data_IF_382227897300
#
_entry.id   IF_382227897300
#
_cell.length_a   1.000
_cell.length_b   1.000
_cell.length_c   1.000
_cell.angle_alpha   90.00
_cell.angle_beta   90.00
_cell.angle_gamma   90.00
#
_symmetry.space_group_name_H-M   'P 1'
#
loop_
_entity.id
_entity.type
_entity.pdbx_description
1 polymer ?
#
# COMPACT_ATOMS: atom_id res chain seq x y z
N UNK A 1 55.95 18.50 -35.97
CA UNK A 1 54.09 18.73 -35.59
C UNK A 1 53.56 17.73 -36.40
N UNK A 2 52.35 17.39 -36.14
CA UNK A 2 51.43 17.43 -35.09
C UNK A 2 50.96 16.06 -34.97
N UNK A 3 50.93 15.05 -34.32
CA UNK A 3 50.03 13.73 -33.48
C UNK A 3 48.68 13.67 -33.83
N UNK A 4 48.08 13.05 -34.03
CA UNK A 4 46.61 13.18 -34.55
C UNK A 4 46.22 12.06 -32.74
N UNK A 5 45.84 12.64 -31.73
CA UNK A 5 44.78 11.81 -30.99
C UNK A 5 43.88 11.51 -31.15
N UNK A 6 43.65 10.14 -31.08
CA UNK A 6 41.98 9.40 -31.39
C UNK A 6 41.69 9.78 -30.33
N UNK A 7 40.41 10.40 -29.54
CA UNK A 7 39.95 10.62 -28.55
C UNK A 7 38.93 8.76 -28.39
N UNK A 8 39.33 8.41 -27.81
CA UNK A 8 37.99 6.80 -27.32
C UNK A 8 37.24 7.85 -26.58
N UNK A 9 35.71 7.89 -26.98
CA UNK A 9 34.58 8.07 -26.29
C UNK A 9 34.35 7.34 -25.34
N UNK A 10 34.69 6.71 -24.08
CA UNK A 10 33.77 5.43 -23.65
C UNK A 10 32.34 6.26 -22.69
N UNK A 11 31.42 5.72 -23.40
CA UNK A 11 30.00 5.98 -23.18
C UNK A 11 29.95 5.32 -21.84
N UNK A 12 29.75 5.43 -20.52
CA UNK A 12 29.82 5.02 -19.54
C UNK A 12 28.01 4.84 -19.41
N UNK A 13 27.76 3.64 -19.63
CA UNK A 13 25.98 3.43 -19.53
C UNK A 13 26.53 2.86 -17.98
N UNK A 14 25.79 3.72 -17.53
CA UNK A 14 25.12 3.58 -15.80
C UNK A 14 24.17 2.25 -15.74
N UNK A 15 24.70 1.20 -15.36
CA UNK A 15 23.73 0.52 -14.72
C UNK A 15 22.43 0.89 -13.85
N UNK A 16 21.08 1.12 -14.24
CA UNK A 16 20.38 1.36 -13.45
C UNK A 16 19.94 -0.12 -12.57
N UNK A 17 20.07 -0.68 -11.67
CA UNK A 17 19.60 -1.68 -10.59
C UNK A 17 18.12 -1.65 -11.35
N UNK A 18 17.77 -2.97 -11.54
CA UNK A 18 16.55 -3.03 -11.39
C UNK A 18 15.80 -2.89 -9.93
N UNK A 19 15.13 -1.55 -9.91
CA UNK A 19 13.93 -1.91 -8.60
C UNK A 19 13.07 -2.90 -8.17
N UNK A 20 13.65 -3.63 -7.26
CA UNK A 20 11.88 -4.85 -7.18
C UNK A 20 10.72 -4.02 -7.14
N UNK A 21 9.63 -4.07 -7.84
CA UNK A 21 8.56 -3.71 -7.34
C UNK A 21 8.05 -4.06 -6.00
N UNK A 22 7.54 -2.29 -5.28
CA UNK A 22 7.09 -2.44 -3.94
C UNK A 22 5.96 -3.26 -3.81
N UNK A 23 5.34 -4.12 -4.43
CA UNK A 23 4.37 -5.20 -4.45
C UNK A 23 5.00 -6.70 -4.93
N UNK A 24 6.48 -6.77 -4.89
CA UNK A 24 6.94 -8.09 -5.29
C UNK A 24 6.89 -8.87 -4.42
N UNK A 25 6.34 -8.31 -2.86
CA UNK A 25 6.45 -9.08 -1.64
C UNK A 25 5.09 -8.66 -0.76
N UNK A 26 4.87 -9.80 0.01
CA UNK A 26 3.31 -8.93 0.71
C UNK A 26 4.09 -8.18 2.13
N UNK A 27 4.88 -8.52 2.48
CA UNK A 27 5.48 -7.35 3.46
C UNK A 27 5.84 -6.02 2.91
N UNK A 28 6.39 -6.13 1.70
CA UNK A 28 7.10 -5.07 1.26
C UNK A 28 5.77 -4.21 0.19
N UNK A 29 4.86 -4.82 0.33
CA UNK A 29 3.40 -4.26 -0.33
C UNK A 29 2.99 -3.35 1.20
N UNK A 30 2.98 -4.30 1.91
CA UNK A 30 2.14 -3.48 3.18
C UNK A 30 2.81 -2.12 4.04
N UNK A 31 4.35 -2.59 3.69
CA UNK A 31 5.84 -1.38 4.16
C UNK A 31 5.54 -0.29 3.15
N UNK A 32 5.46 -0.64 1.98
CA UNK A 32 5.00 0.85 1.00
C UNK A 32 3.96 1.45 0.87
N UNK A 33 2.67 1.14 1.06
CA UNK A 33 1.63 1.60 1.64
C UNK A 33 1.98 2.47 2.70
N UNK A 34 2.22 2.05 3.98
CA UNK A 34 2.45 2.82 5.54
C UNK A 34 3.62 3.63 4.77
N UNK A 35 4.74 3.05 4.35
CA UNK A 35 5.83 4.65 3.64
C UNK A 35 5.42 6.11 3.05
N UNK A 36 4.36 5.87 2.55
CA UNK A 36 3.31 7.10 1.66
C UNK A 36 3.04 8.19 3.15
N UNK A 37 2.50 7.88 3.83
CA UNK A 37 2.20 8.68 5.25
C UNK A 37 3.38 9.34 5.91
N UNK A 38 4.60 8.37 6.02
CA UNK A 38 5.60 9.50 6.17
C UNK A 38 6.39 10.23 5.09
N UNK A 39 6.17 10.34 3.86
CA UNK A 39 6.76 10.94 3.13
C UNK A 39 6.19 11.92 2.48
N UNK A 40 4.81 11.99 2.83
CA UNK A 40 3.73 13.24 2.13
C UNK A 40 2.96 13.47 3.06
N UNK A 41 2.71 14.27 3.91
CA UNK A 41 1.47 14.51 4.75
C UNK A 41 0.52 15.38 4.38
N UNK A 42 0.76 15.92 3.38
CA UNK A 42 0.02 17.22 2.36
C UNK A 42 -1.04 16.55 1.87
N UNK A 43 -0.97 15.27 1.70
CA UNK A 43 -1.49 14.12 0.47
C UNK A 43 -2.68 14.04 1.02
N UNK A 44 -3.81 14.37 0.26
CA UNK A 44 -5.54 13.78 0.81
C UNK A 44 -5.80 12.65 0.81
N UNK A 45 -4.76 11.42 -0.09
CA UNK A 45 -5.27 10.10 -0.10
C UNK A 45 -3.80 9.87 0.27
N UNK A 46 -3.13 8.98 0.90
CA UNK A 46 -1.61 8.72 1.13
C UNK A 46 -2.02 6.98 0.73
N UNK A 47 -1.28 6.08 -0.43
CA UNK A 47 -1.76 5.13 -1.07
C UNK A 47 -1.01 4.73 -2.17
N UNK A 48 -0.96 3.60 -2.63
CA UNK A 48 -0.48 3.16 -3.95
C UNK A 48 -1.64 3.14 -4.83
N UNK A 49 -0.76 3.67 -6.06
CA UNK A 49 -2.10 3.34 -6.99
C UNK A 49 -2.27 1.91 -6.88
N UNK A 50 -3.50 1.05 -7.26
CA UNK A 50 -3.71 -0.23 -8.13
C UNK A 50 -3.72 -1.10 -7.15
N UNK A 51 -3.74 -0.60 -5.42
CA UNK A 51 -3.52 -1.47 -4.39
C UNK A 51 -4.20 -2.69 -4.13
N UNK A 52 -5.82 -2.60 -4.64
CA UNK A 52 -6.59 -3.50 -3.99
C UNK A 52 -6.53 -4.63 -5.02
N UNK A 53 -6.67 -5.78 -4.72
CA UNK A 53 -7.20 -6.81 -5.50
C UNK A 53 -8.41 -6.57 -6.47
N UNK A 54 -8.32 -7.51 -7.78
CA UNK A 54 -9.86 -7.28 -8.38
C UNK A 54 -11.15 -7.15 -8.46
N UNK A 55 -11.44 -8.35 -7.17
CA UNK A 55 -12.40 -8.77 -5.82
C UNK A 55 -12.52 -7.57 -5.48
N UNK A 56 -11.25 -6.69 -4.55
CA UNK A 56 -11.93 -5.51 -3.53
C UNK A 56 -12.30 -4.81 -4.01
N UNK A 57 -11.26 -4.53 -5.46
CA UNK A 57 -11.66 -3.21 -6.22
C UNK A 57 -13.12 -3.19 -6.45
N UNK A 58 -13.33 -4.24 -7.36
CA UNK A 58 -14.61 -4.01 -7.77
C UNK A 58 -16.02 -3.55 -6.61
N UNK A 59 -15.73 -4.39 -5.17
CA UNK A 59 -16.72 -3.49 -3.91
C UNK A 59 -16.70 -1.81 -3.92
N UNK A 60 -15.08 -1.62 -4.12
CA UNK A 60 -14.89 -0.05 -4.11
C UNK A 60 -15.96 0.76 -5.03
N UNK A 61 -15.37 0.37 -6.00
CA UNK A 61 -15.62 0.52 -7.48
C UNK A 61 -17.67 0.80 -7.61
N UNK A 62 -18.07 -0.64 -6.54
CA UNK A 62 -19.54 -0.40 -6.94
C UNK A 62 -20.11 0.41 -5.38
N UNK A 63 -19.19 0.71 -4.87
CA UNK A 63 -20.25 1.71 -3.45
C UNK A 63 -19.75 3.07 -4.34
N UNK A 64 -18.81 3.14 -4.95
CA UNK A 64 -19.08 4.71 -5.49
C UNK A 64 -19.89 4.96 -6.80
N UNK A 65 -20.20 3.79 -7.37
CA UNK A 65 -21.65 4.16 -8.16
C UNK A 65 -22.83 4.14 -7.42
N UNK A 66 -22.91 3.25 -6.17
CA UNK A 66 -23.94 3.28 -5.58
C UNK A 66 -23.96 4.78 -4.71
N UNK A 67 -22.92 5.57 -4.55
CA UNK A 67 -22.83 6.80 -3.83
C UNK A 67 -23.76 7.82 -4.63
N UNK A 68 -24.70 8.65 -3.97
CA UNK A 68 -25.48 9.84 -4.37
C UNK A 68 -24.07 10.65 -4.63
N UNK A 69 -24.79 11.74 -5.97
CA UNK A 69 -23.94 12.68 -6.11
C UNK A 69 -23.66 13.79 -4.50
N UNK A 70 -22.40 14.16 -4.18
CA UNK A 70 -22.51 14.77 -2.99
C UNK A 70 -22.27 13.91 -1.60
N UNK A 71 -22.44 13.20 -1.71
CA UNK A 71 -21.66 11.39 -0.83
C UNK A 71 -20.43 11.22 -1.10
N UNK A 72 -20.28 10.39 0.16
CA UNK A 72 -18.88 10.40 0.43
C UNK A 72 -19.08 8.57 0.40
N UNK A 73 -20.17 7.77 0.34
CA UNK A 73 -20.25 6.90 0.48
C UNK A 73 -20.52 5.91 1.72
N UNK A 74 -19.99 4.44 1.67
CA UNK A 74 -20.06 3.55 2.71
C UNK A 74 -18.63 3.99 3.67
N UNK A 75 -17.83 3.88 2.65
CA UNK A 75 -16.11 4.46 3.57
C UNK A 75 -16.18 5.90 3.78
N UNK A 76 -16.03 6.04 4.53
CA UNK A 76 -15.62 7.75 4.64
C UNK A 76 -14.57 8.03 4.95
N UNK A 77 -13.21 7.10 5.61
CA UNK A 77 -12.34 7.32 6.31
C UNK A 77 -11.24 6.38 5.46
N UNK A 78 -9.96 6.42 5.54
CA UNK A 78 -8.72 5.92 5.40
C UNK A 78 -8.59 4.41 6.32
N UNK A 79 -9.14 2.79 5.17
CA UNK A 79 -8.84 2.36 5.94
C UNK A 79 -7.85 1.60 6.31
N UNK A 80 -6.69 2.04 5.87
CA UNK A 80 -5.30 2.01 6.49
C UNK A 80 -4.92 2.11 7.74
N UNK A 81 -5.25 3.49 8.28
CA UNK A 81 -5.24 4.08 9.26
C UNK A 81 -6.05 4.06 10.55
N UNK A 82 -7.27 3.45 9.65
CA UNK A 82 -8.77 3.98 10.68
C UNK A 82 -8.91 5.42 11.28
N UNK A 83 -8.78 6.21 10.21
CA UNK A 83 -8.99 7.94 10.47
C UNK A 83 -9.08 8.76 9.63
N UNK A 84 -9.87 10.03 9.68
CA UNK A 84 -9.50 11.03 8.76
C UNK A 84 -8.39 11.51 8.53
N UNK A 85 -7.42 12.02 9.61
CA UNK A 85 -5.98 12.26 9.83
C UNK A 85 -5.20 10.96 10.56
N UNK A 86 -3.91 11.73 10.12
CA UNK A 86 -2.61 10.59 10.86
C UNK A 86 -1.43 11.09 11.04
N UNK A 87 -1.35 10.24 12.42
CA UNK A 87 -0.02 10.98 13.32
C UNK A 87 0.54 9.17 13.85
N UNK A 88 0.84 8.37 12.51
CA UNK A 88 1.62 7.28 13.04
C UNK A 88 2.87 6.96 14.13
N UNK A 89 2.91 6.56 14.94
CA UNK A 89 3.96 6.19 15.48
C UNK A 89 3.91 4.62 15.81
N UNK A 90 5.44 3.97 16.11
CA UNK A 90 5.37 3.02 16.54
C UNK A 90 5.34 1.42 15.78
N UNK A 91 5.05 1.87 14.49
CA UNK A 91 4.99 1.14 13.24
C UNK A 91 5.84 -0.34 13.01
N UNK A 92 5.04 -1.23 13.38
CA UNK A 92 5.77 -2.74 13.34
C UNK A 92 4.90 -3.57 11.80
N UNK A 93 5.63 -3.97 11.32
CA UNK A 93 4.78 -4.92 9.98
C UNK A 93 5.41 -5.93 10.20
N UNK A 94 4.06 -7.02 10.17
CA UNK A 94 4.81 -8.25 10.44
C UNK A 94 4.46 -9.53 9.66
N UNK A 95 5.11 -10.45 8.77
CA UNK A 95 3.89 -11.73 8.33
C UNK A 95 3.54 -12.57 9.31
N UNK A 96 2.12 -13.01 8.94
CA UNK A 96 1.50 -13.77 9.97
C UNK A 96 1.73 -15.08 9.08
N UNK A 97 1.20 -14.94 7.87
CA UNK A 97 0.97 -16.18 7.05
C UNK A 97 1.17 -16.17 5.84
N UNK A 98 1.19 -17.17 4.67
CA UNK A 98 2.14 -17.18 3.03
C UNK A 98 1.95 -17.98 2.41
N UNK A 99 1.54 -18.44 1.65
CA UNK A 99 1.09 -19.69 0.87
C UNK A 99 1.66 -19.08 -0.74
N UNK A 100 1.58 -19.73 -1.89
CA UNK A 100 2.17 -19.41 -2.85
C UNK A 100 0.89 -18.23 -3.46
N UNK A 101 -0.09 -17.91 -3.61
CA UNK A 101 -1.34 -16.98 -3.96
C UNK A 101 -1.61 -16.12 -2.95
N UNK A 102 -1.42 -16.36 -1.72
CA UNK A 102 -2.11 -15.88 -0.75
C UNK A 102 -1.32 -15.28 0.52
N UNK A 103 -1.53 -14.26 1.54
CA UNK A 103 -0.68 -14.10 2.28
C UNK A 103 -1.81 -12.85 3.82
N UNK A 104 -1.00 -13.17 4.81
CA UNK A 104 -2.16 -12.22 5.91
C UNK A 104 -0.38 -11.43 6.29
N UNK A 105 -0.88 -10.10 6.28
CA UNK A 105 0.49 -9.16 7.04
C UNK A 105 -0.65 -8.52 7.97
N UNK A 106 0.13 -7.82 9.01
CA UNK A 106 -0.15 -7.04 10.49
C UNK A 106 0.70 -6.22 10.68
N UNK A 107 -0.35 -4.94 10.88
CA UNK A 107 0.10 -3.60 10.96
C UNK A 107 -0.24 -3.40 12.14
N UNK A 108 0.58 -2.82 13.14
CA UNK A 108 0.68 -2.39 14.65
C UNK A 108 1.24 -1.49 14.86
N UNK A 109 0.96 0.14 15.10
CA UNK A 109 0.93 1.55 15.18
C UNK A 109 0.04 2.04 16.08
N UNK A 110 0.42 3.64 16.53
CA UNK A 110 -0.57 4.46 17.36
C UNK A 110 -0.88 5.21 16.03
N UNK A 111 -1.96 5.94 15.61
CA UNK A 111 -2.15 7.20 15.15
C UNK A 111 -3.01 7.92 16.21
N UNK A 112 -2.15 8.79 16.30
CA UNK A 112 -1.85 9.95 17.46
C UNK A 112 -1.91 9.00 18.76
N UNK A 113 -2.39 9.20 20.24
CA UNK A 113 -2.64 8.22 21.40
C UNK A 113 -3.24 7.11 20.96
N UNK A 114 -4.29 6.51 19.85
CA UNK A 114 -4.72 5.42 19.55
C UNK A 114 -3.86 4.62 19.40
N UNK A 115 -4.16 3.06 19.85
CA UNK A 115 -3.68 1.60 19.28
C UNK A 115 -4.28 1.35 17.67
N UNK A 116 -3.68 0.74 17.44
CA UNK A 116 -4.14 0.58 15.99
C UNK A 116 -3.98 -1.01 15.71
N UNK A 117 -4.48 -2.16 15.21
CA UNK A 117 -3.63 -3.27 15.20
C UNK A 117 -4.51 -3.69 13.42
N UNK A 118 -4.23 -3.40 12.34
CA UNK A 118 -4.80 -3.97 10.83
C UNK A 118 -4.02 -5.37 10.69
N UNK A 119 -5.14 -6.22 10.42
CA UNK A 119 -4.97 -7.34 9.49
C UNK A 119 -5.23 -6.89 7.98
N UNK A 120 -4.35 -7.16 7.25
CA UNK A 120 -4.45 -7.30 5.76
C UNK A 120 -4.57 -8.89 5.44
N UNK A 121 -5.58 -9.30 4.64
CA UNK A 121 -5.25 -10.84 3.51
C UNK A 121 -5.06 -9.86 2.43
N UNK A 122 -3.80 -10.76 1.81
CA UNK A 122 -3.26 -10.43 0.22
C UNK A 122 -3.29 -11.65 -0.85
N UNK A 123 -3.53 -10.85 -1.76
CA UNK A 123 -3.70 -12.51 -2.79
C UNK A 123 -2.47 -12.05 -3.89
N UNK A 124 -1.81 -13.01 -4.46
CA UNK A 124 -0.68 -12.26 -5.89
C UNK A 124 -2.00 -12.35 -7.01
N UNK A 125 -1.74 -11.07 -7.61
CA UNK A 125 -2.57 -11.19 -8.84
C UNK A 125 -1.44 -11.13 -10.25
N UNK A 126 -1.47 -11.13 -11.26
CA UNK A 126 -0.63 -11.51 -12.68
C UNK A 126 1.02 -11.16 -11.93
N UNK A 127 1.51 -11.81 -11.04
CA UNK A 127 2.58 -11.41 -10.60
C UNK A 127 3.04 -10.31 -9.34
N UNK A 128 1.89 -9.71 -8.75
CA UNK A 128 1.97 -8.92 -8.07
C UNK A 128 0.62 -9.01 -6.79
N UNK A 129 1.38 -8.58 -5.79
CA UNK A 129 0.69 -8.83 -4.32
C UNK A 129 -0.35 -7.63 -4.42
N UNK A 130 -1.61 -8.08 -3.74
CA UNK A 130 -2.68 -6.90 -3.99
C UNK A 130 -3.62 -6.99 -2.55
N UNK A 131 -3.90 -6.16 -1.91
CA UNK A 131 -4.93 -6.15 -0.85
C UNK A 131 -5.99 -6.93 -1.22
N UNK A 132 -6.18 -7.82 -0.37
CA UNK A 132 -7.78 -8.37 -0.53
C UNK A 132 -8.70 -8.18 0.46
N UNK A 133 -8.35 -7.95 1.47
CA UNK A 133 -9.05 -7.42 2.54
C UNK A 133 -8.06 -6.56 3.66
N UNK A 134 -8.96 -5.77 4.45
CA UNK A 134 -8.48 -5.08 5.41
C UNK A 134 -9.48 -5.14 6.85
N UNK A 135 -8.90 -5.99 7.50
CA UNK A 135 -9.49 -6.14 9.16
C UNK A 135 -8.80 -4.99 10.21
N UNK A 136 -9.64 -4.23 11.07
CA UNK A 136 -9.40 -3.25 11.77
C UNK A 136 -9.50 -4.66 13.53
N UNK A 137 -8.44 -5.06 14.17
CA UNK A 137 -9.28 -6.41 14.55
C UNK A 137 -9.67 -5.95 16.15
N UNK A 138 -8.90 -4.44 16.28
CA UNK A 138 -9.19 -4.00 17.82
C UNK A 138 -10.40 -3.44 18.11
N UNK A 139 -11.29 -3.09 18.69
CA UNK A 139 -12.67 -2.48 19.26
C UNK A 139 -12.78 -1.19 18.88
N UNK A 140 -13.78 -0.42 17.74
CA UNK A 140 -14.93 -1.38 17.20
C UNK A 140 -13.85 -2.00 16.05
N UNK A 141 -14.41 -3.28 16.00
CA UNK A 141 -14.32 -3.99 14.57
C UNK A 141 -14.74 -3.89 13.48
N UNK A 142 -13.65 -3.80 12.80
CA UNK A 142 -14.93 -3.44 10.86
C UNK A 142 -13.70 -4.61 9.94
N UNK A 143 -14.40 -5.08 8.79
CA UNK A 143 -13.44 -5.44 7.80
C UNK A 143 -14.21 -4.86 6.31
N UNK A 144 -13.21 -4.68 5.91
CA UNK A 144 -13.67 -4.07 4.68
C UNK A 144 -14.86 -4.21 3.77
N UNK A 145 -14.44 -5.29 3.18
CA UNK A 145 -15.44 -6.27 2.64
C UNK A 145 -17.25 -6.11 3.21
N UNK A 146 -17.12 -6.42 4.14
CA UNK A 146 -18.48 -6.15 5.05
C UNK A 146 -18.88 -4.79 5.02
N UNK A 147 -18.04 -3.73 5.09
CA UNK A 147 -19.04 -2.63 4.84
C UNK A 147 -20.02 -2.40 4.26
#
# INVERSE_FOLDING_TARGET
MRILLALLLAVGLGAASPRTPDDSDPVSLITAIYKTYAEDKDKDNPGLPHVYSKRLQALVDKDEKETPEGMVGRIDWDVFVDGQDWKLSGLKIALVSKSATHAQVRATFKNFDHPSNMLFDLALEDGHWRVDDVEKTLKPRWTMSKI
#
